data_IF_190390082660
#
_entry.id   IF_190390082660
#
_cell.length_a   1.000
_cell.length_b   1.000
_cell.length_c   1.000
_cell.angle_alpha   90.00
_cell.angle_beta   90.00
_cell.angle_gamma   90.00
#
_symmetry.space_group_name_H-M   'P 1'
#
loop_
_entity.id
_entity.type
_entity.pdbx_description
1 polymer ?
#
# COMPACT_ATOMS: atom_id res chain seq x y z
N UNK A 1 15.99 -19.45 -8.09
CA UNK A 1 15.46 -18.67 -8.23
C UNK A 1 16.32 -17.21 -7.81
N UNK A 2 16.20 -16.30 -8.65
CA UNK A 2 16.59 -14.73 -8.49
C UNK A 2 15.88 -13.60 -8.20
N UNK A 3 15.85 -13.05 -6.69
CA UNK A 3 15.47 -12.24 -6.09
C UNK A 3 16.34 -10.80 -6.04
N UNK A 4 15.75 -9.73 -7.20
CA UNK A 4 16.25 -8.71 -7.09
C UNK A 4 15.40 -7.71 -6.27
N UNK A 5 16.45 -6.77 -5.48
CA UNK A 5 15.76 -5.71 -4.58
C UNK A 5 16.13 -4.19 -5.35
N UNK A 6 15.04 -2.99 -4.79
CA UNK A 6 15.24 -1.86 -5.33
C UNK A 6 14.75 -1.40 -4.33
N UNK A 7 15.46 0.04 -4.44
CA UNK A 7 15.87 0.90 -3.08
C UNK A 7 13.99 1.43 -3.25
N UNK A 8 13.33 2.15 -2.35
CA UNK A 8 12.35 2.77 -2.27
C UNK A 8 12.61 4.69 -1.97
N UNK A 9 11.70 5.41 -2.17
CA UNK A 9 11.68 6.87 -1.99
C UNK A 9 11.46 6.89 -0.06
N UNK A 10 11.31 5.74 0.69
CA UNK A 10 11.12 5.45 1.90
C UNK A 10 12.32 4.74 2.35
N UNK A 11 13.27 5.08 2.88
CA UNK A 11 14.52 4.58 3.54
C UNK A 11 14.44 4.06 4.39
N UNK A 12 13.14 3.66 4.84
CA UNK A 12 13.26 2.71 6.19
C UNK A 12 12.08 1.40 5.29
N UNK A 13 11.92 1.22 4.06
CA UNK A 13 11.49 0.44 2.81
C UNK A 13 12.32 -0.36 1.91
N UNK A 14 12.42 -1.41 1.57
CA UNK A 14 13.10 -2.35 0.61
C UNK A 14 11.93 -3.02 -0.20
N UNK A 15 12.24 -3.02 -1.44
CA UNK A 15 11.52 -3.80 -2.33
C UNK A 15 12.04 -4.99 -2.96
N UNK A 16 11.47 -5.93 -2.92
CA UNK A 16 12.07 -7.07 -3.48
C UNK A 16 11.00 -7.74 -4.69
N UNK A 17 11.79 -8.20 -5.75
CA UNK A 17 11.26 -8.48 -6.58
C UNK A 17 11.32 -10.09 -6.99
N UNK A 18 10.66 -11.41 -6.37
CA UNK A 18 11.15 -12.50 -6.78
C UNK A 18 10.80 -13.10 -8.05
N UNK A 19 10.44 -12.03 -8.84
CA UNK A 19 10.26 -12.48 -10.63
C UNK A 19 9.46 -13.41 -11.09
N UNK A 20 8.11 -13.73 -10.25
CA UNK A 20 7.35 -14.00 -10.10
C UNK A 20 5.88 -13.57 -9.07
N UNK A 21 4.52 -14.15 -9.64
CA UNK A 21 3.64 -13.54 -9.24
C UNK A 21 3.76 -13.42 -7.45
N UNK A 22 3.16 -12.66 -6.78
CA UNK A 22 3.15 -13.05 -5.18
C UNK A 22 1.54 -12.79 -5.02
N UNK A 23 1.03 -12.02 -5.80
CA UNK A 23 -0.62 -11.84 -5.76
C UNK A 23 -1.04 -12.17 -7.10
N UNK A 24 -2.62 -12.93 -7.36
CA UNK A 24 -2.84 -12.51 -8.97
C UNK A 24 -3.76 -11.74 -8.62
N UNK A 25 -4.22 -11.27 -8.00
CA UNK A 25 -5.58 -10.03 -8.21
C UNK A 25 -5.42 -8.53 -6.52
N UNK A 26 -5.03 -7.65 -6.75
CA UNK A 26 -5.12 -6.79 -5.25
C UNK A 26 -3.86 -6.14 -4.97
N UNK A 27 -3.66 -5.89 -3.60
CA UNK A 27 -2.67 -5.99 -3.03
C UNK A 27 -3.14 -6.59 -1.58
N UNK A 28 -2.01 -6.35 -0.14
CA UNK A 28 -2.03 -6.65 0.82
C UNK A 28 -1.29 -5.89 2.01
N UNK A 29 -1.81 -5.31 2.77
CA UNK A 29 -1.14 -4.44 3.76
C UNK A 29 -1.19 -5.00 5.19
N UNK A 30 -0.04 -5.28 5.59
CA UNK A 30 0.34 -5.56 6.81
C UNK A 30 1.24 -4.38 7.77
N UNK A 31 0.65 -4.27 8.62
CA UNK A 31 1.33 -2.76 9.27
C UNK A 31 2.11 -2.98 10.25
N UNK A 32 0.91 -4.69 10.52
CA UNK A 32 1.91 -5.46 11.90
C UNK A 32 1.72 -6.79 11.97
N UNK A 33 2.74 -7.87 12.82
CA UNK A 33 2.71 -8.90 12.80
C UNK A 33 0.97 -9.65 13.25
N UNK A 34 0.05 -8.83 13.84
CA UNK A 34 -1.15 -9.19 14.45
C UNK A 34 -1.67 -9.60 12.67
N UNK A 35 -2.27 -8.54 12.12
CA UNK A 35 -2.73 -9.17 10.65
C UNK A 35 -2.36 -9.44 9.77
N UNK A 36 -0.76 -10.19 10.05
CA UNK A 36 0.14 -11.15 8.88
C UNK A 36 -0.41 -12.60 9.21
N UNK A 37 -1.67 -12.89 10.17
CA UNK A 37 -2.09 -14.09 10.43
C UNK A 37 -2.47 -15.05 9.01
N UNK A 38 -2.99 -14.00 7.83
CA UNK A 38 -3.62 -14.63 6.76
C UNK A 38 -2.69 -15.04 5.83
N UNK A 39 -1.46 -14.49 6.10
CA UNK A 39 -0.34 -14.45 4.99
C UNK A 39 0.72 -15.48 5.47
N UNK A 40 0.78 -16.42 4.82
CA UNK A 40 2.20 -17.09 5.17
C UNK A 40 3.26 -16.43 4.61
N UNK A 41 3.37 -15.57 4.07
CA UNK A 41 4.53 -15.16 3.61
C UNK A 41 4.94 -14.42 4.44
N UNK A 42 4.07 -12.88 4.75
CA UNK A 42 4.23 -12.12 5.60
C UNK A 42 4.17 -12.50 6.97
N UNK A 43 4.14 -13.46 7.71
CA UNK A 43 4.22 -14.29 9.02
C UNK A 43 5.71 -14.49 9.31
N UNK A 44 6.49 -15.40 7.74
CA UNK A 44 7.73 -15.49 7.70
C UNK A 44 9.01 -14.19 7.81
N UNK A 45 8.23 -13.03 7.08
CA UNK A 45 9.13 -12.15 7.14
C UNK A 45 8.87 -10.66 8.48
N UNK A 46 7.94 -11.01 8.88
CA UNK A 46 7.78 -10.74 10.04
C UNK A 46 8.74 -11.41 11.47
N UNK A 47 9.05 -12.40 11.29
CA UNK A 47 9.92 -13.57 11.77
C UNK A 47 11.61 -12.99 11.68
N UNK A 48 11.53 -11.79 10.77
CA UNK A 48 12.44 -10.96 10.67
C UNK A 48 13.15 -9.96 11.85
N UNK A 49 13.94 -10.18 12.82
CA UNK A 49 14.43 -9.01 13.61
C UNK A 49 14.00 -7.69 12.77
N UNK A 50 13.31 -6.61 13.88
CA UNK A 50 13.27 -5.60 13.00
C UNK A 50 12.24 -5.43 11.84
N UNK A 51 11.81 -6.00 11.30
CA UNK A 51 10.59 -6.12 10.35
C UNK A 51 8.99 -5.26 11.37
N UNK A 52 9.04 -4.47 10.82
CA UNK A 52 7.55 -3.43 11.48
C UNK A 52 6.36 -3.80 9.93
N UNK A 53 6.81 -3.81 8.93
CA UNK A 53 5.58 -4.01 7.99
C UNK A 53 5.71 -4.75 7.01
N UNK A 54 5.12 -5.06 6.34
CA UNK A 54 4.44 -5.92 4.90
C UNK A 54 3.51 -5.67 4.13
N UNK A 55 4.19 -5.35 2.73
CA UNK A 55 2.89 -5.41 1.59
C UNK A 55 3.11 -6.09 0.33
N UNK A 56 2.26 -6.73 -0.06
CA UNK A 56 2.47 -7.47 -1.17
C UNK A 56 1.73 -7.08 -2.33
N UNK A 57 2.30 -6.66 -3.15
CA UNK A 57 1.90 -6.09 -4.60
C UNK A 57 1.81 -7.57 -5.04
N UNK A 58 1.46 -7.52 -6.23
CA UNK A 58 1.26 -8.17 -7.65
C UNK A 58 2.81 -9.05 -8.25
N UNK A 59 3.68 -8.63 -8.16
CA UNK A 59 4.85 -8.95 -8.67
C UNK A 59 6.09 -8.66 -7.76
N UNK A 60 5.49 -7.70 -6.12
CA UNK A 60 7.11 -7.52 -5.33
C UNK A 60 6.26 -7.55 -3.93
N UNK A 61 7.59 -7.81 -3.32
CA UNK A 61 7.33 -8.18 -2.01
C UNK A 61 7.64 -6.27 -1.46
N UNK A 62 7.02 -5.31 -0.47
CA UNK A 62 7.94 -4.52 0.23
C UNK A 62 7.78 -4.28 1.34
N UNK A 63 9.31 -4.80 2.14
CA UNK A 63 9.40 -4.70 4.42
C UNK A 63 9.80 -3.51 4.29
N UNK A 64 9.00 -2.72 5.15
CA UNK A 64 9.55 -2.04 6.27
C UNK A 64 10.21 -2.49 7.72
N UNK A 65 11.55 -2.22 7.62
CA UNK A 65 12.03 -2.15 8.98
C UNK A 65 12.25 -0.69 10.48
N UNK A 66 12.47 -1.48 11.21
CA UNK A 66 12.78 -0.39 12.79
C UNK A 66 14.01 0.24 12.11
N UNK A 67 13.95 1.96 12.52
CA UNK A 67 15.15 2.51 12.16
C UNK A 67 16.54 2.43 12.54
N UNK A 68 16.85 1.00 13.36
CA UNK A 68 17.61 0.89 14.19
C UNK A 68 18.11 -0.12 13.68
N UNK A 69 17.65 -1.01 12.75
CA UNK A 69 18.26 -2.26 11.65
C UNK A 69 18.93 -1.69 10.96
N UNK A 70 20.18 -2.25 10.52
CA UNK A 70 20.67 -2.16 8.99
C UNK A 70 19.51 -3.23 8.18
N UNK A 71 19.90 -2.70 6.61
CA UNK A 71 19.13 -3.53 5.83
C UNK A 71 20.34 -4.35 5.20
N UNK A 72 21.54 -4.35 5.55
CA UNK A 72 22.61 -5.23 5.27
C UNK A 72 22.82 -6.41 6.08
N UNK A 73 22.22 -6.47 7.31
CA UNK A 73 21.77 -7.67 7.94
C UNK A 73 20.71 -8.39 7.81
N UNK A 74 19.64 -7.36 7.80
CA UNK A 74 18.07 -7.78 7.54
C UNK A 74 18.07 -8.06 6.35
N UNK A 75 18.18 -7.98 5.50
CA UNK A 75 18.39 -8.41 3.82
C UNK A 75 18.95 -10.07 3.25
N UNK A 76 19.78 -10.24 3.86
CA UNK A 76 20.21 -12.14 3.72
C UNK A 76 19.01 -12.92 3.96
N UNK A 77 18.41 -12.50 5.39
CA UNK A 77 17.69 -13.40 6.23
C UNK A 77 16.13 -13.30 5.55
N UNK A 78 15.48 -11.77 5.17
CA UNK A 78 14.44 -11.65 4.38
C UNK A 78 14.33 -12.22 3.23
N UNK A 79 15.88 -12.46 1.91
CA UNK A 79 15.86 -13.05 1.21
C UNK A 79 15.83 -14.35 0.69
N UNK A 80 15.82 -14.99 2.08
CA UNK A 80 15.84 -16.18 2.44
C UNK A 80 14.45 -16.90 2.74
N UNK A 81 13.93 -16.13 3.74
CA UNK A 81 12.25 -15.86 3.87
C UNK A 81 11.41 -16.65 2.62
N UNK A 82 11.47 -15.21 1.77
CA UNK A 82 10.92 -15.14 0.77
C UNK A 82 11.29 -16.72 -0.75
N UNK A 83 12.54 -16.60 -0.47
CA UNK A 83 12.83 -18.14 -1.56
C UNK A 83 11.90 -19.12 -0.89
N UNK A 84 12.39 -19.27 0.63
CA UNK A 84 11.72 -20.28 0.80
C UNK A 84 10.12 -21.09 0.87
N UNK A 85 9.87 -19.58 0.82
CA UNK A 85 7.97 -19.60 0.67
C UNK A 85 7.82 -19.50 -0.55
N UNK A 86 8.70 -19.45 -1.48
CA UNK A 86 7.83 -20.19 -3.05
C UNK A 86 8.57 -21.37 -3.37
N UNK A 87 9.68 -21.76 -3.00
CA UNK A 87 9.72 -23.24 -2.74
C UNK A 87 8.84 -24.10 -2.22
N UNK A 88 8.57 -23.84 -1.47
CA UNK A 88 7.51 -24.42 -0.71
C UNK A 88 6.12 -24.95 -1.20
N UNK A 89 5.84 -23.86 -2.47
CA UNK A 89 4.64 -23.79 -2.86
C UNK A 89 3.52 -23.05 -2.59
N UNK A 90 3.56 -22.55 -1.67
CA UNK A 90 2.18 -21.95 -0.24
C UNK A 90 2.37 -20.96 -0.83
N UNK A 91 0.82 -20.64 -0.94
CA UNK A 91 0.36 -19.15 -1.37
C UNK A 91 0.83 -18.26 -0.64
N UNK A 92 0.74 -16.90 -0.96
CA UNK A 92 1.31 -15.40 -1.02
C UNK A 92 0.24 -15.18 0.53
N UNK A 93 -1.16 -15.37 0.31
CA UNK A 93 -2.11 -15.14 1.48
C UNK A 93 -3.15 -16.33 1.21
N UNK A 94 -3.72 -16.80 2.66
CA UNK A 94 -4.38 -17.82 2.63
C UNK A 94 -5.75 -16.84 2.35
N UNK A 95 -7.12 -17.08 1.44
CA UNK A 95 -8.41 -16.17 1.02
C UNK A 95 -7.62 -14.69 0.35
N UNK A 96 -9.13 -14.53 -0.01
CA UNK A 96 -8.90 -13.14 -1.00
C UNK A 96 -8.69 -12.38 -0.35
N UNK A 97 -7.81 -11.46 -1.17
CA UNK A 97 -7.10 -10.05 -0.76
C UNK A 97 -8.20 -9.20 -0.29
N UNK A 98 -8.11 -8.29 0.69
CA UNK A 98 -8.98 -6.95 0.33
C UNK A 98 -9.28 -6.31 -0.44
N UNK A 99 -10.52 -6.09 -0.51
CA UNK A 99 -11.65 -5.48 -1.86
C UNK A 99 -10.57 -3.94 -1.95
N UNK A 100 -10.21 -3.55 -3.27
CA UNK A 100 -9.05 -2.60 -3.30
C UNK A 100 -9.52 -1.10 -3.24
N UNK A 101 -11.11 -1.04 -2.83
CA UNK A 101 -11.73 0.18 -2.58
C UNK A 101 -12.86 -0.19 -1.82
N UNK A 102 -12.66 1.06 -0.24
CA UNK A 102 -13.84 1.09 0.43
C UNK A 102 -14.85 2.04 -0.33
N UNK A 103 -16.04 1.58 -0.19
CA UNK A 103 -16.98 2.41 -0.99
C UNK A 103 -18.49 3.08 -0.11
N UNK A 104 -18.34 4.01 0.89
CA UNK A 104 -19.53 4.29 1.08
C UNK A 104 -20.01 6.03 0.32
N UNK A 105 -20.64 6.13 -1.27
CA UNK A 105 -20.16 6.94 -2.09
C UNK A 105 -22.31 7.32 -1.75
N UNK A 106 -22.42 8.43 -1.99
CA UNK A 106 -23.84 8.80 -2.17
C UNK A 106 -24.07 8.90 -3.86
N UNK A 107 -25.37 8.66 -4.48
CA UNK A 107 -25.74 8.25 -5.89
C UNK A 107 -25.40 9.46 -6.55
N UNK A 108 -25.25 10.67 -6.16
CA UNK A 108 -25.32 11.82 -6.59
C UNK A 108 -23.68 12.04 -7.09
N UNK A 109 -22.77 11.04 -6.29
CA UNK A 109 -21.61 11.45 -6.46
C UNK A 109 -20.69 10.22 -7.23
N UNK A 110 -21.72 9.20 -7.43
CA UNK A 110 -21.16 7.87 -7.98
C UNK A 110 -20.50 8.54 -9.88
N UNK A 111 -20.89 9.08 -10.37
CA UNK A 111 -20.00 9.83 -11.39
C UNK A 111 -18.22 10.32 -11.40
N UNK A 112 -18.29 11.22 -10.05
CA UNK A 112 -17.43 11.80 -10.15
C UNK A 112 -15.92 10.29 -9.34
N UNK A 113 -16.66 10.19 -8.34
CA UNK A 113 -16.25 8.66 -7.74
C UNK A 113 -15.51 7.44 -8.84
N UNK A 114 -16.22 7.64 -10.06
CA UNK A 114 -15.75 6.71 -11.29
C UNK A 114 -14.95 7.03 -12.11
N UNK A 115 -14.64 8.30 -11.78
CA UNK A 115 -13.46 8.61 -12.51
C UNK A 115 -12.32 9.37 -11.61
N UNK A 116 -13.08 9.47 -10.46
CA UNK A 116 -11.37 9.34 -9.41
C UNK A 116 -10.57 8.07 -9.27
N UNK A 117 -11.58 7.28 -9.10
CA UNK A 117 -10.72 5.80 -9.18
C UNK A 117 -10.53 5.36 -10.72
N UNK A 118 -11.02 5.31 -11.63
CA UNK A 118 -10.19 5.09 -13.23
C UNK A 118 -8.79 6.18 -13.56
N UNK A 119 -8.62 7.20 -12.60
CA UNK A 119 -7.67 7.57 -12.70
C UNK A 119 -6.44 7.37 -11.97
N UNK A 120 -7.04 6.98 -10.77
CA UNK A 120 -6.19 6.34 -9.84
C UNK A 120 -5.55 5.34 -10.08
N UNK A 121 -6.28 4.15 -10.89
CA UNK A 121 -5.93 2.64 -11.17
C UNK A 121 -5.37 3.19 -12.43
N UNK A 122 -5.48 4.01 -14.03
CA UNK A 122 -4.81 4.07 -14.46
C UNK A 122 -3.60 4.84 -14.68
N UNK A 123 -3.56 5.60 -13.79
CA UNK A 123 -2.07 6.51 -13.81
C UNK A 123 -1.45 6.83 -12.88
N UNK A 124 -1.97 6.70 -11.32
CA UNK A 124 -1.44 6.91 -9.98
C UNK A 124 -0.78 5.37 -9.21
N UNK A 125 -1.24 4.10 -9.64
CA UNK A 125 -1.03 3.18 -8.83
C UNK A 125 -0.33 1.99 -9.77
N UNK A 126 -0.31 2.35 -10.90
CA UNK A 126 1.42 2.19 -11.46
C UNK A 126 2.17 2.56 -11.16
N UNK A 127 2.35 4.09 -11.16
CA UNK A 127 3.08 4.80 -11.08
C UNK A 127 3.76 4.85 -9.35
N UNK A 128 3.06 4.70 -8.03
CA UNK A 128 3.21 4.15 -6.89
C UNK A 128 3.78 2.44 -6.49
N UNK A 129 3.52 1.62 -7.65
CA UNK A 129 3.51 0.66 -7.53
C UNK A 129 5.18 0.39 -7.90
N UNK A 130 5.74 1.07 -9.08
CA UNK A 130 7.25 1.51 -9.06
C UNK A 130 7.85 1.45 -7.71
N UNK A 131 7.44 2.37 -7.23
CA UNK A 131 7.90 2.61 -6.04
C UNK A 131 7.95 1.99 -4.45
N UNK A 132 7.44 0.54 -4.68
CA UNK A 132 6.80 -0.02 -3.76
C UNK A 132 5.80 -0.01 -2.81
N UNK A 133 4.78 0.66 -3.37
CA UNK A 133 4.00 1.04 -2.55
C UNK A 133 2.16 1.07 -3.63
N UNK A 134 1.18 1.31 -2.72
CA UNK A 134 0.01 1.40 -3.65
C UNK A 134 -0.98 2.60 -2.67
N UNK A 135 -2.29 2.79 -3.73
CA UNK A 135 -2.83 3.72 -3.52
C UNK A 135 -4.47 3.60 -3.42
N UNK A 136 -5.20 3.45 -2.45
CA UNK A 136 -6.51 3.06 -2.72
C UNK A 136 -7.66 4.46 -2.13
N UNK A 137 -8.57 3.98 -2.46
CA UNK A 137 -9.71 5.32 -2.53
C UNK A 137 -10.63 4.58 -1.49
N UNK A 138 -10.74 5.91 -0.65
CA UNK A 138 -11.20 5.41 0.75
C UNK A 138 -13.30 5.94 0.60
N UNK A 139 -13.24 7.09 0.01
CA UNK A 139 -14.45 8.20 0.28
C UNK A 139 -14.27 9.05 -0.80
N UNK A 140 -15.10 9.99 -0.91
CA UNK A 140 -15.42 11.32 -1.80
C UNK A 140 -16.34 12.35 -0.93
N UNK A 141 -16.60 13.28 -0.40
CA UNK A 141 -16.98 14.34 0.30
C UNK A 141 -17.18 15.52 0.29
N UNK A 142 -18.03 16.14 -0.11
CA UNK A 142 -17.97 17.84 -0.44
C UNK A 142 -16.59 18.39 -1.23
N UNK A 143 -16.12 17.56 -1.95
CA UNK A 143 -15.05 17.69 -3.11
C UNK A 143 -13.33 17.46 -2.16
N UNK A 144 -14.09 16.54 -1.38
CA UNK A 144 -12.48 16.23 -0.70
C UNK A 144 -12.39 14.11 -1.18
N UNK A 145 -11.57 14.29 -1.49
CA UNK A 145 -11.03 12.81 -1.50
C UNK A 145 -10.14 12.29 -0.81
N UNK A 146 -10.72 11.61 0.50
CA UNK A 146 -9.90 10.50 0.93
C UNK A 146 -9.03 9.10 0.07
N UNK A 147 -7.94 9.24 0.75
CA UNK A 147 -7.11 8.09 -0.10
C UNK A 147 -6.21 7.49 1.08
N UNK A 148 -6.29 5.96 0.96
CA UNK A 148 -5.13 5.17 2.06
C UNK A 148 -4.13 4.91 1.04
N UNK A 149 -2.90 5.28 1.62
CA UNK A 149 -1.76 5.28 1.29
C UNK A 149 -1.05 3.66 1.87
N UNK A 150 -0.42 2.95 1.56
CA UNK A 150 -0.11 1.59 1.65
C UNK A 150 1.13 1.49 1.34
N UNK A 151 1.88 0.82 2.22
CA UNK A 151 3.09 -0.15 1.48
C UNK A 151 4.58 1.00 1.51
N UNK A 152 5.59 1.36 0.91
CA UNK A 152 6.53 2.24 0.91
C UNK A 152 5.64 3.65 0.66
N UNK A 153 4.85 3.97 0.44
CA UNK A 153 4.02 5.13 0.48
C UNK A 153 4.14 5.90 1.80
N UNK A 154 3.41 4.62 2.64
CA UNK A 154 2.77 4.80 3.71
C UNK A 154 3.91 5.30 4.85
N UNK A 155 4.12 6.35 5.75
CA UNK A 155 4.72 6.63 6.72
C UNK A 155 6.35 7.25 6.87
N UNK A 156 6.55 7.37 5.21
CA UNK A 156 7.56 8.83 4.85
C UNK A 156 6.92 9.69 4.87
N UNK A 157 7.16 11.57 5.47
CA UNK A 157 6.30 12.39 5.13
C UNK A 157 6.43 13.32 4.16
N UNK A 158 8.01 13.32 3.33
CA UNK A 158 8.58 13.91 2.75
C UNK A 158 7.68 13.59 1.25
N UNK A 159 8.00 12.19 1.41
CA UNK A 159 7.13 11.75 -0.06
C UNK A 159 5.69 11.33 -0.16
N UNK A 160 4.93 11.02 1.06
CA UNK A 160 4.03 11.41 1.21
C UNK A 160 3.30 12.53 0.72
N UNK A 161 3.73 13.72 1.08
CA UNK A 161 3.63 15.24 0.79
C UNK A 161 3.65 15.40 -0.54
N UNK A 162 4.78 15.06 -1.25
CA UNK A 162 4.74 15.10 -2.73
C UNK A 162 3.73 14.91 -3.28
N UNK A 163 3.61 13.06 -3.14
CA UNK A 163 2.59 12.39 -3.58
C UNK A 163 0.91 13.04 -3.46
N UNK A 164 1.03 13.23 -2.52
CA UNK A 164 -0.75 14.20 -1.85
C UNK A 164 -0.61 15.15 -3.12
N UNK A 165 0.38 16.05 -2.97
CA UNK A 165 0.36 16.96 -4.19
C UNK A 165 -0.08 16.87 -5.40
N UNK A 166 0.92 15.97 -5.96
CA UNK A 166 0.92 15.45 -7.43
C UNK A 166 -0.59 14.91 -7.59
N UNK A 167 -1.03 14.04 -7.04
CA UNK A 167 -2.34 13.39 -6.81
C UNK A 167 -3.16 14.85 -6.86
N UNK A 168 -3.68 15.42 -6.15
CA UNK A 168 -4.22 16.46 -5.70
C UNK A 168 -4.53 17.22 -7.06
N UNK A 169 -3.45 17.61 -7.67
CA UNK A 169 -3.41 18.31 -8.89
C UNK A 169 -3.66 17.55 -10.10
N UNK A 170 -3.57 16.25 -10.40
CA UNK A 170 -4.00 15.69 -11.31
C UNK A 170 -5.54 15.22 -11.27
N UNK A 171 -6.09 15.08 -10.00
CA UNK A 171 -7.33 15.06 -9.77
C UNK A 171 -8.17 16.07 -10.20
N UNK A 172 -7.60 17.57 -9.59
CA UNK A 172 -8.10 18.86 -10.11
C UNK A 172 -8.25 19.45 -11.51
N UNK A 173 -7.49 18.69 -11.84
CA UNK A 173 -7.15 19.24 -13.70
C UNK A 173 -8.35 18.52 -14.38
N UNK A 174 -8.23 16.64 -14.10
CA UNK A 174 -9.38 16.14 -14.80
C UNK A 174 -10.95 16.28 -13.81
N UNK A 175 -10.93 16.87 -12.96
CA UNK A 175 -12.21 16.93 -11.87
C UNK A 175 -12.03 18.08 -11.61
N UNK A 176 -12.81 19.08 -11.60
CA UNK A 176 -13.11 20.24 -11.25
C UNK A 176 -13.44 20.27 -9.62
N UNK A 177 -14.55 18.98 -9.36
CA UNK A 177 -14.89 19.40 -8.14
C UNK A 177 -14.46 18.53 -7.27
N UNK A 178 -13.17 18.09 -7.51
CA UNK A 178 -12.31 17.83 -6.40
C UNK A 178 -11.58 19.65 -6.15
N UNK A 179 -11.66 19.38 -4.73
CA UNK A 179 -10.85 20.70 -4.17
C UNK A 179 -9.69 20.10 -3.37
N UNK A 180 -9.83 18.98 -2.76
CA UNK A 180 -8.64 19.05 -1.64
C UNK A 180 -8.46 16.99 -2.07
N UNK A 181 -7.11 16.98 -1.76
CA UNK A 181 -7.19 15.20 -1.28
C UNK A 181 -6.59 15.38 0.13
N UNK A 182 -6.70 14.22 0.83
CA UNK A 182 -6.57 13.72 2.25
C UNK A 182 -5.91 12.96 2.42
N UNK A 183 -4.91 12.15 2.88
CA UNK A 183 -4.43 10.85 3.23
C UNK A 183 -4.38 10.42 4.57
N UNK A 184 -5.45 9.21 4.34
CA UNK A 184 -5.67 8.63 5.97
C UNK A 184 -4.60 7.31 5.86
N UNK A 185 -3.80 8.24 6.73
CA UNK A 185 -2.66 7.41 7.52
C UNK A 185 -3.19 7.01 9.06
N UNK A 186 -3.36 5.52 9.17
CA UNK A 186 -3.76 4.48 10.17
C UNK A 186 -4.92 5.08 10.61
N UNK A 187 -6.12 5.46 10.20
CA UNK A 187 -7.67 5.40 10.89
C UNK A 187 -8.29 4.12 10.74
N UNK A 188 -7.39 3.25 12.26
CA UNK A 188 -8.39 2.15 12.97
C UNK A 188 -9.79 2.50 13.79
N UNK A 189 -10.03 3.73 13.19
CA UNK A 189 -11.23 3.46 13.95
C UNK A 189 -12.27 4.23 12.76
N UNK A 190 -13.55 3.96 12.46
CA UNK A 190 -14.51 4.39 11.85
C UNK A 190 -15.17 5.36 12.29
N UNK A 191 -14.89 5.74 13.97
CA UNK A 191 -16.26 6.12 14.59
C UNK A 191 -15.84 7.69 14.63
N UNK A 192 -14.32 8.01 13.82
CA UNK A 192 -13.35 9.72 14.22
C UNK A 192 -14.34 9.96 13.00
N UNK A 193 -14.95 9.63 11.73
CA UNK A 193 -15.37 10.33 10.51
C UNK A 193 -16.86 10.59 10.89
N UNK A 194 -17.57 10.77 12.08
CA UNK A 194 -18.90 11.06 12.47
C UNK A 194 -18.28 12.23 13.19
N UNK A 195 -17.42 12.51 13.81
CA UNK A 195 -16.92 13.30 14.62
C UNK A 195 -16.63 15.20 13.66
N UNK A 196 -16.30 14.94 12.40
CA UNK A 196 -15.72 16.41 11.35
C UNK A 196 -17.07 16.87 11.21
N UNK A 197 -18.39 16.43 10.90
CA UNK A 197 -20.17 17.12 10.79
C UNK A 197 -20.18 17.64 11.64
N UNK A 198 -19.46 18.69 12.37
CA UNK A 198 -19.95 19.80 12.96
C UNK A 198 -19.31 21.02 13.04
#
# INVERSE_FOLDING_TARGET
>A
MFIQTESTPNPATLKFLPGQTVLEEGTADFPNSEDASISPLAQKLFGVNGVTGVFLGRDFVTVTKEDSVDWDHAKPALLGAIMEHFQSGQEAINGAAAPDHSTEVSEEDAQIVGQIKELLDSRVRPAVAQDGGDITFHGFDRGVVYLQMKGACAGCPSSTMTLKMGIENLLRHYIPEVTEVLSLIHISDPTRLRRIAY
#
